data_IF_379633966453
#
_entry.id   IF_379633966453
#
_cell.length_a   1.000
_cell.length_b   1.000
_cell.length_c   1.000
_cell.angle_alpha   90.00
_cell.angle_beta   90.00
_cell.angle_gamma   90.00
#
_symmetry.space_group_name_H-M   'P 1'
#
loop_
_entity.id
_entity.type
_entity.pdbx_description
1 polymer ?
#
# COMPACT_ATOMS: atom_id res chain seq x y z
N UNK A 1 23.09 -6.38 18.11
CA UNK A 1 22.43 -4.91 17.70
C UNK A 1 21.24 -4.91 18.21
N UNK A 2 20.46 -4.97 18.89
CA UNK A 2 19.04 -4.66 19.01
C UNK A 2 18.16 -3.79 19.10
N UNK A 3 18.63 -2.93 18.04
CA UNK A 3 17.84 -1.91 17.19
C UNK A 3 17.22 -2.38 16.11
N UNK A 4 15.46 -2.00 16.72
CA UNK A 4 14.43 -2.18 15.69
C UNK A 4 13.48 -2.69 15.63
N UNK A 5 12.56 -3.59 16.21
CA UNK A 5 12.10 -3.70 16.52
C UNK A 5 10.25 -3.05 16.96
N UNK A 6 10.79 -2.24 17.46
CA UNK A 6 10.13 -1.20 17.80
C UNK A 6 9.87 -0.09 16.65
N UNK A 7 10.79 -0.14 16.36
CA UNK A 7 10.33 0.76 15.02
C UNK A 7 10.30 0.79 13.62
N UNK A 8 10.74 -0.79 13.17
CA UNK A 8 10.10 -1.59 12.59
C UNK A 8 8.25 -1.39 12.44
N UNK A 9 7.92 -2.39 13.96
CA UNK A 9 6.35 -2.44 14.23
C UNK A 9 5.90 -0.85 14.10
N UNK A 10 6.37 0.45 14.14
CA UNK A 10 5.59 1.60 14.18
C UNK A 10 5.58 2.35 12.56
N UNK A 11 6.82 1.63 11.90
CA UNK A 11 6.59 1.75 10.34
C UNK A 11 5.49 1.33 9.63
N UNK A 12 5.11 -0.05 10.26
CA UNK A 12 4.27 -1.41 9.85
C UNK A 12 2.98 -0.46 9.80
N UNK A 13 2.68 -0.55 11.54
CA UNK A 13 1.47 0.91 12.02
C UNK A 13 1.70 1.95 10.83
N UNK A 14 2.06 2.57 10.55
CA UNK A 14 1.67 4.17 9.66
C UNK A 14 1.34 3.39 8.78
N UNK A 15 2.11 2.67 7.95
CA UNK A 15 2.17 1.99 6.14
C UNK A 15 0.62 1.45 6.62
N UNK A 16 0.34 1.01 7.27
CA UNK A 16 -1.72 -0.15 7.81
C UNK A 16 -2.42 0.65 7.35
N UNK A 17 -2.19 2.32 8.75
CA UNK A 17 -3.14 3.06 8.86
C UNK A 17 -3.37 3.95 7.51
N UNK A 18 -2.21 4.34 6.75
CA UNK A 18 -2.22 4.84 5.50
C UNK A 18 -2.73 4.18 4.78
N UNK A 19 -2.73 2.46 4.02
CA UNK A 19 -3.44 1.32 3.81
C UNK A 19 -5.23 2.32 4.10
N UNK A 20 -5.46 1.67 5.56
CA UNK A 20 -7.00 1.97 6.49
C UNK A 20 -7.28 3.24 5.43
N UNK A 21 -6.19 4.52 5.88
CA UNK A 21 -7.04 5.73 5.42
C UNK A 21 -7.64 5.62 3.64
N UNK A 22 -6.58 5.13 2.41
CA UNK A 22 -6.85 5.17 1.54
C UNK A 22 -8.01 4.23 1.70
N UNK A 23 -8.18 3.27 2.19
CA UNK A 23 -9.47 2.26 1.83
C UNK A 23 -10.91 2.78 1.82
N UNK A 24 -10.68 3.90 3.24
CA UNK A 24 -12.07 4.57 3.58
C UNK A 24 -12.12 5.37 2.39
N UNK A 25 -11.07 6.22 2.07
CA UNK A 25 -11.22 7.00 0.92
C UNK A 25 -11.97 6.75 -0.71
N UNK A 26 -11.81 5.63 -0.87
CA UNK A 26 -11.84 4.87 -1.96
C UNK A 26 -13.33 3.87 -1.37
N UNK A 27 -13.83 3.68 -0.51
CA UNK A 27 -15.22 3.26 0.03
C UNK A 27 -15.96 3.88 -0.17
N UNK A 28 -15.81 5.62 0.12
CA UNK A 28 -16.66 6.89 0.11
C UNK A 28 -16.95 6.82 -1.61
N UNK A 29 -15.74 6.98 -2.22
CA UNK A 29 -16.26 6.76 -3.82
C UNK A 29 -17.17 6.21 -4.20
N UNK A 30 -16.66 4.51 -4.04
CA UNK A 30 -17.41 3.92 -4.51
C UNK A 30 -18.59 3.70 -3.73
N UNK A 31 -19.11 4.21 -2.36
CA UNK A 31 -20.37 4.66 -2.39
C UNK A 31 -21.36 5.80 -2.37
N UNK A 32 -20.25 6.57 -3.56
CA UNK A 32 -21.04 7.54 -4.04
C UNK A 32 -21.17 9.03 -2.96
N UNK A 33 -20.38 8.91 -1.92
CA UNK A 33 -20.82 9.41 -0.96
C UNK A 33 -19.67 11.02 -1.04
N UNK A 34 -18.85 10.92 -1.99
CA UNK A 34 -18.59 11.98 -2.68
C UNK A 34 -18.64 12.00 -4.03
N UNK A 35 -18.56 13.01 -4.55
CA UNK A 35 -18.62 13.45 -6.10
C UNK A 35 -16.82 13.82 -6.17
N UNK A 36 -16.47 12.69 -7.36
CA UNK A 36 -14.97 12.78 -7.81
C UNK A 36 -15.29 12.79 -9.24
N UNK A 37 -16.53 13.24 -10.53
CA UNK A 37 -16.46 13.64 -11.62
C UNK A 37 -17.76 14.55 -12.01
N UNK A 38 -17.83 15.59 -11.90
CA UNK A 38 -19.13 16.47 -11.97
C UNK A 38 -20.03 16.67 -13.04
N UNK A 39 -19.47 15.88 -14.49
CA UNK A 39 -20.24 15.70 -15.62
C UNK A 39 -20.20 14.46 -16.13
N UNK A 40 -20.04 13.30 -15.81
CA UNK A 40 -20.10 11.88 -16.39
C UNK A 40 -21.20 11.48 -15.97
N UNK A 41 -22.13 10.51 -16.85
CA UNK A 41 -22.61 9.78 -16.70
C UNK A 41 -22.70 8.98 -15.37
N UNK A 42 -23.36 8.49 -14.20
CA UNK A 42 -23.46 8.27 -13.16
C UNK A 42 -23.30 6.11 -13.49
N UNK A 43 -21.75 6.02 -14.27
CA UNK A 43 -21.43 4.74 -14.52
C UNK A 43 -21.48 4.42 -13.15
N UNK A 44 -21.90 2.83 -13.53
CA UNK A 44 -21.25 1.37 -12.80
C UNK A 44 -20.22 1.41 -12.29
N UNK A 45 -19.06 2.00 -13.61
CA UNK A 45 -17.57 1.61 -13.31
C UNK A 45 -17.21 2.08 -12.30
N UNK A 46 -17.50 3.44 -12.05
CA UNK A 46 -16.91 4.35 -10.58
C UNK A 46 -17.35 3.51 -9.50
N UNK A 47 -18.26 3.47 -9.10
CA UNK A 47 -18.99 2.28 -7.76
C UNK A 47 -18.21 1.44 -7.80
N UNK A 48 -17.73 0.77 -9.07
CA UNK A 48 -17.25 -1.09 -8.77
C UNK A 48 -15.85 -0.52 -8.78
N UNK A 49 -15.60 0.65 -9.23
CA UNK A 49 -13.56 0.66 -8.84
C UNK A 49 -13.48 1.22 -7.87
N UNK A 50 -14.66 2.21 -7.43
CA UNK A 50 -14.18 2.31 -5.55
C UNK A 50 -14.09 1.35 -4.64
N UNK A 51 -15.46 0.29 -4.70
CA UNK A 51 -15.31 -0.91 -4.00
C UNK A 51 -14.58 -1.79 -4.05
N UNK A 52 -13.55 -1.96 -5.36
CA UNK A 52 -12.90 -2.81 -5.73
C UNK A 52 -11.38 -2.66 -5.48
N UNK A 53 -10.92 -1.22 -5.28
CA UNK A 53 -10.00 -0.84 -4.79
C UNK A 53 -10.30 -0.78 -3.60
N UNK A 54 -11.13 0.18 -2.74
CA UNK A 54 -11.41 -0.25 -1.64
C UNK A 54 -11.08 -1.25 -0.75
N UNK A 55 -11.40 -2.44 -1.27
CA UNK A 55 -11.17 -3.47 -0.59
C UNK A 55 -9.86 -4.12 -0.54
N UNK A 56 -9.14 -3.78 -1.71
CA UNK A 56 -7.90 -3.95 -2.06
C UNK A 56 -6.58 -3.64 -0.88
N UNK A 57 -7.27 -2.32 -0.58
CA UNK A 57 -6.82 -1.45 0.66
C UNK A 57 -6.79 -1.87 1.85
N UNK A 58 -8.35 -2.34 2.21
CA UNK A 58 -8.60 -3.10 3.30
C UNK A 58 -7.68 -4.25 3.42
N UNK A 59 -7.95 -5.27 2.21
CA UNK A 59 -6.89 -6.31 2.47
C UNK A 59 -5.69 -5.82 2.69
N UNK A 60 -4.93 -5.49 2.19
CA UNK A 60 -3.56 -4.61 2.36
C UNK A 60 -3.16 -4.32 3.32
N UNK A 61 -4.03 -3.50 4.45
CA UNK A 61 -3.88 -2.68 5.73
C UNK A 61 -4.03 -4.00 6.26
N UNK A 62 -4.62 -4.67 6.72
CA UNK A 62 -5.00 -6.42 7.38
C UNK A 62 -3.69 -7.13 7.00
N UNK A 63 -3.04 -7.16 5.76
CA UNK A 63 -2.43 -7.85 5.76
C UNK A 63 -0.71 -7.22 6.50
N UNK A 64 -0.64 -6.04 6.37
CA UNK A 64 0.63 -5.25 6.87
C UNK A 64 0.20 -5.77 8.02
N UNK A 65 -0.52 -5.09 8.86
CA UNK A 65 -1.08 -5.15 10.41
C UNK A 65 -0.96 -6.07 10.81
N UNK A 66 -0.98 -7.55 10.12
CA UNK A 66 -1.32 -8.72 10.69
C UNK A 66 0.14 -9.95 10.60
N UNK A 67 0.74 -9.46 9.48
CA UNK A 67 2.22 -10.04 9.24
C UNK A 67 2.66 -9.08 8.45
N UNK A 68 4.20 -9.12 9.98
CA UNK A 68 5.66 -8.64 9.71
C UNK A 68 6.18 -9.30 8.91
N UNK A 69 5.84 -9.75 7.48
CA UNK A 69 6.60 -10.67 6.91
C UNK A 69 7.05 -9.85 5.66
N UNK A 70 8.37 -10.10 5.19
CA UNK A 70 9.13 -9.58 4.27
C UNK A 70 8.63 -9.38 2.91
N UNK A 71 8.01 -10.68 2.45
CA UNK A 71 7.34 -10.81 1.11
C UNK A 71 5.65 -9.76 1.56
N UNK A 72 5.31 -9.88 2.42
CA UNK A 72 3.66 -8.87 2.53
C UNK A 72 4.57 -7.60 1.71
N UNK A 73 5.85 -7.16 2.61
CA UNK A 73 5.88 -5.53 1.90
C UNK A 73 6.15 -5.52 0.47
N UNK A 74 6.67 -6.67 -0.10
CA UNK A 74 7.05 -6.61 -1.29
C UNK A 74 6.32 -7.02 -2.19
N UNK A 75 5.15 -7.51 -2.06
CA UNK A 75 3.50 -7.37 -2.49
C UNK A 75 3.08 -6.10 -2.31
N UNK A 76 3.20 -5.50 -1.13
CA UNK A 76 2.44 -4.25 -1.18
C UNK A 76 3.03 -3.15 -2.16
N UNK A 77 4.41 -3.12 -2.17
CA UNK A 77 5.29 -2.42 -2.48
C UNK A 77 4.71 -2.47 -4.29
N UNK A 78 4.99 -3.78 -4.57
CA UNK A 78 4.51 -3.92 -6.09
C UNK A 78 2.60 -3.80 -6.39
N UNK A 79 2.11 -3.70 -5.50
CA UNK A 79 0.72 -2.90 -5.43
C UNK A 79 0.48 -1.53 -5.55
N UNK A 80 1.22 -1.15 -5.00
CA UNK A 80 1.55 0.62 -4.80
C UNK A 80 2.09 0.54 -6.18
N UNK A 81 3.15 0.05 -6.68
CA UNK A 81 3.53 0.20 -8.07
C UNK A 81 2.66 0.16 -9.13
N UNK A 82 1.72 -0.94 -9.01
CA UNK A 82 0.70 -1.38 -10.03
C UNK A 82 -0.31 0.31 -9.95
N UNK A 83 -1.01 0.27 -8.36
CA UNK A 83 -2.20 1.31 -8.66
C UNK A 83 -1.99 2.61 -9.09
N UNK A 84 -0.36 2.86 -8.65
CA UNK A 84 0.14 4.41 -9.86
C UNK A 84 0.37 4.20 -10.58
N UNK A 85 0.85 3.26 -11.98
CA UNK A 85 1.05 3.23 -12.90
C UNK A 85 -0.20 3.15 -13.61
N UNK A 86 -1.17 2.50 -13.05
CA UNK A 86 -2.88 2.70 -13.74
C UNK A 86 -3.50 4.08 -13.47
N UNK A 87 -2.64 4.63 -11.96
CA UNK A 87 -3.15 6.20 -12.30
C UNK A 87 -2.42 6.77 -13.00
N UNK A 88 -1.36 6.95 -13.39
CA UNK A 88 -0.68 7.62 -14.36
C UNK A 88 -1.10 7.21 -15.80
N UNK A 89 -1.77 5.97 -15.84
CA UNK A 89 -2.63 5.95 -17.43
C UNK A 89 -4.13 6.42 -17.51
N UNK A 90 -4.67 6.42 -16.66
CA UNK A 90 -6.03 7.27 -16.32
C UNK A 90 -6.51 8.10 -16.29
N UNK A 91 -5.23 9.15 -15.97
CA UNK A 91 -5.13 10.56 -15.22
C UNK A 91 -5.74 11.52 -16.21
N UNK A 92 -4.77 11.48 -17.84
CA UNK A 92 -5.24 12.19 -19.07
C UNK A 92 -6.58 11.97 -19.28
N UNK A 93 -7.37 10.87 -18.90
CA UNK A 93 -8.68 10.77 -19.17
C UNK A 93 -9.65 11.45 -18.40
N UNK A 94 -9.08 12.20 -17.32
CA UNK A 94 -10.27 12.73 -16.27
C UNK A 94 -10.41 14.02 -16.29
N UNK A 95 -11.00 14.40 -16.54
CA UNK A 95 -11.57 16.26 -16.07
C UNK A 95 -12.48 16.69 -14.73
N UNK A 96 -11.33 17.55 -14.17
CA UNK A 96 -10.36 17.83 -13.97
C UNK A 96 -9.18 16.47 -13.80
N UNK A 97 -8.04 16.77 -14.25
CA UNK A 97 -7.42 15.98 -14.12
C UNK A 97 -6.75 15.44 -12.64
N UNK A 98 -6.72 16.58 -11.93
CA UNK A 98 -6.42 16.52 -10.60
C UNK A 98 -7.79 16.32 -9.16
N UNK A 99 -7.86 15.90 -8.46
CA UNK A 99 -9.05 16.27 -8.00
C UNK A 99 -8.40 16.37 -6.41
N UNK A 100 -9.34 16.54 -5.24
CA UNK A 100 -8.87 17.08 -3.86
C UNK A 100 -8.51 15.67 -3.36
N UNK A 101 -9.58 14.75 -3.57
CA UNK A 101 -9.72 13.69 -3.04
C UNK A 101 -8.84 12.09 -3.71
N UNK A 102 -8.15 12.70 -5.23
CA UNK A 102 -7.37 11.72 -5.93
C UNK A 102 -5.78 12.29 -5.25
N UNK A 103 -5.56 13.31 -4.48
CA UNK A 103 -4.37 13.80 -4.15
C UNK A 103 -4.39 13.80 -2.52
N UNK A 104 -5.49 13.00 -1.99
CA UNK A 104 -5.38 12.80 -0.34
C UNK A 104 -5.21 10.98 -0.65
N UNK A 105 -5.91 10.14 -1.31
CA UNK A 105 -5.37 9.00 -1.81
C UNK A 105 -3.81 8.38 -2.09
N UNK A 106 -3.29 9.68 -3.05
CA UNK A 106 -2.24 9.66 -3.43
C UNK A 106 -1.08 10.07 -2.40
N UNK A 107 -1.42 10.65 -1.45
CA UNK A 107 -0.58 11.41 -0.18
C UNK A 107 -0.42 9.79 0.87
N UNK A 108 -1.68 8.79 1.37
CA UNK A 108 -1.72 8.05 1.51
C UNK A 108 -0.66 6.81 0.62
N UNK A 109 -0.69 6.47 -0.49
CA UNK A 109 -0.09 5.72 -1.23
C UNK A 109 1.38 5.81 -0.97
N UNK A 110 1.65 7.33 -0.91
CA UNK A 110 3.06 7.65 -0.85
C UNK A 110 3.59 7.65 0.27
N UNK A 111 3.24 7.44 1.56
CA UNK A 111 3.24 6.93 2.63
C UNK A 111 3.37 5.78 3.07
N UNK A 112 2.57 4.32 2.49
CA UNK A 112 2.88 3.23 2.40
C UNK A 112 3.46 2.26 1.52
N UNK A 113 4.06 3.53 0.20
CA UNK A 113 5.52 3.28 -0.74
C UNK A 113 7.01 3.00 0.37
N UNK A 114 6.95 4.54 0.95
CA UNK A 114 7.51 4.99 1.44
C UNK A 114 7.74 3.90 2.53
N UNK A 115 7.19 3.42 3.63
CA UNK A 115 7.13 2.64 4.27
C UNK A 115 7.37 1.37 4.45
N UNK A 116 6.89 0.85 3.12
CA UNK A 116 7.46 -0.42 2.38
C UNK A 116 8.58 -1.11 2.14
N UNK A 117 9.24 0.44 1.39
CA UNK A 117 10.41 0.80 0.56
C UNK A 117 11.71 0.63 2.44
N UNK A 118 10.94 1.54 3.43
CA UNK A 118 12.33 1.61 4.49
C UNK A 118 11.82 0.33 5.13
N UNK A 119 11.13 -0.73 5.09
CA UNK A 119 11.01 -1.74 5.82
C UNK A 119 12.12 -2.94 5.13
N UNK A 120 11.99 -3.07 3.45
CA UNK A 120 12.87 -3.72 2.54
C UNK A 120 13.85 -3.70 2.88
N UNK A 121 14.44 -2.52 2.51
CA UNK A 121 15.98 -2.10 3.02
C UNK A 121 16.52 -2.05 4.15
N UNK A 122 15.86 -1.71 4.96
CA UNK A 122 16.36 -2.40 6.47
C UNK A 122 16.37 -3.64 6.61
N UNK A 123 15.48 -4.98 5.83
CA UNK A 123 15.90 -6.34 6.61
C UNK A 123 17.45 -6.21 6.70
N UNK A 124 17.04 -7.14 7.66
CA UNK A 124 18.08 -7.60 8.45
C UNK A 124 18.81 -9.20 7.17
N UNK A 125 20.13 -9.25 6.65
CA UNK A 125 20.18 -9.96 5.57
C UNK A 125 20.76 -11.14 6.61
N UNK A 126 19.34 -11.77 7.17
CA UNK A 126 19.30 -13.77 7.59
C UNK A 126 20.21 -14.52 6.72
N UNK A 127 20.86 -14.86 6.74
CA UNK A 127 21.67 -16.32 6.50
C UNK A 127 22.51 -15.83 4.80
N UNK A 128 23.68 -15.45 4.60
CA UNK A 128 24.48 -15.66 3.32
C UNK A 128 26.18 -15.65 4.13
N UNK A 129 25.60 -16.40 5.37
CA UNK A 129 26.78 -16.69 6.26
C UNK A 129 27.33 -18.54 5.81
N UNK A 130 28.69 -18.61 5.63
CA UNK A 130 28.99 -19.91 4.80
C UNK A 130 28.37 -21.10 6.04
N UNK A 131 27.71 -22.11 4.90
CA UNK A 131 27.48 -23.35 5.58
C UNK A 131 28.56 -23.94 5.90
N UNK A 132 28.96 -23.34 7.38
CA UNK A 132 30.17 -24.41 7.95
C UNK A 132 29.54 -25.77 8.64
N UNK A 133 29.93 -26.70 7.01
CA UNK A 133 29.95 -27.73 7.35
C UNK A 133 30.34 -28.37 8.49
N UNK A 134 29.68 -28.55 9.45
CA UNK A 134 31.13 -30.08 10.37
C UNK A 134 32.13 -29.61 10.25
N UNK A 135 32.30 -29.66 11.52
CA UNK A 135 33.39 -30.05 12.81
C UNK A 135 32.17 -30.15 13.67
N UNK A 136 31.82 -31.39 13.62
CA UNK A 136 31.73 -32.03 14.98
C UNK A 136 32.31 -33.52 14.65
N UNK A 137 33.53 -33.49 16.03
CA UNK A 137 34.19 -34.95 15.81
C UNK A 137 35.61 -34.76 15.78
N UNK A 138 36.39 -34.60 16.44
CA UNK A 138 36.94 -35.55 17.55
C UNK A 138 37.63 -35.07 18.69
#
# INVERSE_FOLDING_TARGET
MNFNLRARRRTTLVAAAASAAAAALYLLVGLEAVQVVTDAPATSDVRTFGLTAGAAFVVLAILLFAFERPVVWLLAALFQVGVIAMYVAVAPQRDPPVEVWGLLIKACQVVILAGVTILLLRRPHDAGGPVALHQRRI
#
